data_IF_744251324612
#
_entry.id   IF_744251324612
#
_cell.length_a   1.000
_cell.length_b   1.000
_cell.length_c   1.000
_cell.angle_alpha   90.00
_cell.angle_beta   90.00
_cell.angle_gamma   90.00
#
_symmetry.space_group_name_H-M   'P 1'
#
loop_
_entity.id
_entity.type
_entity.pdbx_description
1 polymer ?
#
# COMPACT_ATOMS: atom_id res chain seq x y z
N UNK A 1 -3.84 36.90 -13.30
CA UNK A 1 -3.26 35.42 -12.94
C UNK A 1 -3.41 34.24 -14.29
N UNK A 2 -3.07 33.67 -13.95
CA UNK A 2 -2.81 32.27 -15.72
C UNK A 2 -4.19 31.45 -15.18
N UNK A 3 -5.21 31.33 -15.71
CA UNK A 3 -6.63 30.39 -14.85
C UNK A 3 -5.61 29.16 -14.38
N UNK A 4 -4.90 28.38 -15.12
CA UNK A 4 -4.55 27.40 -14.72
C UNK A 4 -3.95 27.10 -13.36
N UNK A 5 -3.23 28.70 -12.73
CA UNK A 5 -2.48 28.40 -11.56
C UNK A 5 -3.60 28.46 -10.37
N UNK A 6 -4.61 29.05 -10.71
CA UNK A 6 -5.84 29.10 -9.33
C UNK A 6 -6.36 28.05 -9.39
N UNK A 7 -6.36 26.79 -10.60
CA UNK A 7 -7.15 25.42 -10.72
C UNK A 7 -6.22 24.28 -9.69
N UNK A 8 -4.70 24.60 -10.02
CA UNK A 8 -3.55 23.67 -9.52
C UNK A 8 -3.89 23.99 -7.89
N UNK A 9 -3.39 25.46 -7.43
CA UNK A 9 -3.73 25.90 -5.81
C UNK A 9 -4.85 25.52 -5.28
N UNK A 10 -5.63 25.22 -6.02
CA UNK A 10 -7.50 24.84 -5.71
C UNK A 10 -7.46 23.10 -5.60
N UNK A 11 -6.86 22.74 -6.68
CA UNK A 11 -6.80 20.89 -6.35
C UNK A 11 -5.72 20.77 -5.08
N UNK A 12 -4.50 21.24 -4.97
CA UNK A 12 -3.38 21.44 -4.00
C UNK A 12 -3.58 21.06 -2.49
N UNK A 13 -4.59 22.46 -2.62
CA UNK A 13 -5.39 22.89 -1.24
C UNK A 13 -6.60 22.07 -0.63
N UNK A 14 -7.42 21.19 -1.83
CA UNK A 14 -8.20 20.87 -1.96
C UNK A 14 -7.63 18.97 -1.07
N UNK A 15 -6.80 18.56 -1.71
CA UNK A 15 -5.60 17.32 -1.06
C UNK A 15 -5.19 17.50 0.15
N UNK A 16 -4.25 18.74 0.61
CA UNK A 16 -3.54 18.76 1.97
C UNK A 16 -5.08 18.88 2.87
N UNK A 17 -6.45 19.89 2.67
CA UNK A 17 -7.62 19.63 3.31
C UNK A 17 -7.99 18.50 4.04
N UNK A 18 -8.30 18.38 2.70
CA UNK A 18 -9.39 16.77 2.88
C UNK A 18 -8.65 15.52 3.22
N UNK A 19 -7.42 15.95 3.25
CA UNK A 19 -5.90 14.75 4.30
C UNK A 19 -6.18 15.25 5.81
N UNK A 20 -6.05 16.26 6.13
CA UNK A 20 -6.01 16.98 7.68
C UNK A 20 -7.32 16.88 7.79
N UNK A 21 -8.14 17.01 7.70
CA UNK A 21 -9.83 17.03 8.04
C UNK A 21 -10.13 15.85 7.96
N UNK A 22 -9.56 14.88 7.23
CA UNK A 22 -10.31 13.43 7.11
C UNK A 22 -11.77 13.69 6.66
N UNK A 23 -11.82 14.45 5.59
CA UNK A 23 -13.28 14.54 5.06
C UNK A 23 -14.00 12.88 3.93
N UNK A 24 -15.33 12.57 4.66
CA UNK A 24 -15.64 11.01 3.67
C UNK A 24 -16.56 11.89 2.56
N UNK A 25 -16.57 10.44 1.90
CA UNK A 25 -17.72 10.74 0.28
C UNK A 25 -18.89 11.24 0.75
N UNK A 26 -19.28 10.86 2.05
CA UNK A 26 -20.69 11.78 2.21
C UNK A 26 -20.52 13.58 2.34
N UNK A 27 -19.70 13.99 2.68
CA UNK A 27 -19.07 15.53 2.71
C UNK A 27 -18.61 15.98 1.12
N UNK A 28 -17.52 15.26 0.28
CA UNK A 28 -17.04 15.74 -0.98
C UNK A 28 -17.64 16.04 -2.03
N UNK A 29 -19.08 15.10 -2.31
CA UNK A 29 -19.86 14.55 -3.39
C UNK A 29 -20.80 15.54 -3.22
N UNK A 30 -21.73 16.01 -2.02
CA UNK A 30 -22.75 17.31 -2.62
C UNK A 30 -21.73 18.70 -2.49
N UNK A 31 -20.44 18.81 -1.78
CA UNK A 31 -19.59 19.88 -2.10
C UNK A 31 -19.65 20.03 -3.73
N UNK A 32 -19.11 18.88 -4.11
CA UNK A 32 -18.96 18.97 -5.91
C UNK A 32 -20.02 18.79 -6.63
N UNK A 33 -21.37 18.39 -6.21
CA UNK A 33 -22.74 18.99 -6.96
C UNK A 33 -23.16 20.29 -6.45
N UNK A 34 -22.99 20.67 -5.27
CA UNK A 34 -23.17 22.38 -5.16
C UNK A 34 -21.86 23.02 -6.65
N UNK A 35 -21.11 23.09 -6.55
CA UNK A 35 -20.28 23.42 -6.95
C UNK A 35 -20.62 23.69 -8.22
N UNK A 36 -20.86 22.40 -9.10
CA UNK A 36 -21.43 22.49 -10.49
C UNK A 36 -23.09 23.36 -10.86
N UNK A 37 -23.65 23.14 -9.78
CA UNK A 37 -24.86 23.76 -9.70
C UNK A 37 -24.98 25.31 -9.45
N UNK A 38 -23.22 25.86 -8.79
CA UNK A 38 -23.57 27.06 -8.61
C UNK A 38 -22.64 27.66 -10.08
N UNK A 39 -21.58 27.01 -10.57
CA UNK A 39 -21.06 26.88 -12.08
C UNK A 39 -22.48 27.35 -13.17
N UNK A 40 -23.34 26.12 -13.18
CA UNK A 40 -24.50 26.24 -14.07
C UNK A 40 -25.13 27.49 -14.02
N UNK A 41 -26.04 27.85 -12.68
CA UNK A 41 -26.75 29.19 -12.64
C UNK A 41 -25.89 30.35 -13.39
N UNK A 42 -24.39 30.26 -12.42
CA UNK A 42 -23.60 31.70 -12.93
C UNK A 42 -23.21 31.88 -14.56
N UNK A 43 -23.68 30.15 -15.42
CA UNK A 43 -23.71 30.55 -16.96
C UNK A 43 -24.66 30.73 -17.35
N UNK A 44 -25.83 30.49 -17.05
CA UNK A 44 -27.26 30.95 -16.90
C UNK A 44 -27.74 32.27 -16.50
N UNK A 45 -27.31 32.98 -15.81
CA UNK A 45 -27.65 34.29 -15.44
C UNK A 45 -26.76 35.13 -16.09
N UNK A 46 -25.76 34.89 -17.20
CA UNK A 46 -25.01 35.79 -18.14
C UNK A 46 -23.84 36.61 -17.73
N UNK A 47 -23.45 36.44 -16.74
CA UNK A 47 -22.53 36.72 -16.04
C UNK A 47 -20.82 36.73 -16.40
N UNK A 48 -20.85 35.65 -17.90
CA UNK A 48 -19.51 34.84 -18.58
C UNK A 48 -18.96 33.55 -16.95
N UNK A 49 -18.50 32.88 -17.90
CA UNK A 49 -17.77 32.15 -17.25
C UNK A 49 -16.21 33.07 -16.60
N UNK A 50 -16.40 33.15 -15.56
CA UNK A 50 -15.29 33.66 -14.49
C UNK A 50 -14.13 32.80 -14.09
N UNK A 51 -12.99 32.30 -14.52
CA UNK A 51 -12.38 30.89 -14.10
C UNK A 51 -11.96 30.83 -12.29
N UNK A 52 -12.42 32.12 -11.96
CA UNK A 52 -12.63 32.19 -10.07
C UNK A 52 -13.97 30.89 -9.84
N UNK A 53 -14.94 31.19 -10.43
CA UNK A 53 -15.77 29.99 -10.21
C UNK A 53 -15.80 28.76 -10.53
N UNK A 54 -14.77 28.14 -11.23
CA UNK A 54 -14.50 26.99 -11.10
C UNK A 54 -13.78 26.54 -9.97
N UNK A 55 -13.11 27.37 -9.45
CA UNK A 55 -12.18 26.82 -7.75
C UNK A 55 -12.41 25.69 -7.26
N UNK A 56 -13.86 25.99 -6.30
CA UNK A 56 -14.54 25.39 -5.98
C UNK A 56 -14.66 23.83 -6.10
N UNK A 57 -15.10 23.62 -6.82
CA UNK A 57 -15.46 22.48 -7.86
C UNK A 57 -13.96 21.52 -8.12
N UNK A 58 -12.53 22.17 -8.23
CA UNK A 58 -11.10 21.77 -8.27
C UNK A 58 -10.72 21.79 -7.10
N UNK A 59 -11.01 22.46 -5.46
CA UNK A 59 -10.92 22.06 -4.41
C UNK A 59 -11.29 20.97 -4.31
N UNK A 60 -13.01 20.31 -4.75
CA UNK A 60 -13.61 19.45 -4.69
C UNK A 60 -13.03 17.95 -5.05
N UNK A 61 -12.91 18.49 -6.63
CA UNK A 61 -11.98 17.04 -7.33
C UNK A 61 -10.45 16.69 -6.48
N UNK A 62 -9.92 17.75 -5.91
CA UNK A 62 -8.43 17.76 -5.57
C UNK A 62 -9.03 16.67 -3.90
N UNK A 63 -10.28 16.95 -3.56
CA UNK A 63 -10.08 16.53 -2.13
C UNK A 63 -10.68 14.99 -2.12
N UNK A 64 -11.32 14.57 -3.48
CA UNK A 64 -11.73 13.34 -3.51
C UNK A 64 -10.91 12.36 -4.36
N UNK A 65 -9.72 13.35 -4.91
CA UNK A 65 -8.33 12.51 -4.86
C UNK A 65 -7.67 11.59 -4.11
N UNK A 66 -7.72 12.08 -2.96
CA UNK A 66 -6.79 11.90 -1.97
C UNK A 66 -7.70 10.72 -0.68
N UNK A 67 -9.09 11.09 -0.87
CA UNK A 67 -10.07 9.85 -0.11
C UNK A 67 -9.27 8.04 0.07
N UNK A 68 -9.71 8.06 -1.39
CA UNK A 68 -8.99 6.32 -1.67
C UNK A 68 -7.53 6.04 -1.06
N UNK A 69 -6.94 6.80 -0.60
CA UNK A 69 -5.20 6.71 -0.79
C UNK A 69 -5.38 6.89 0.93
N UNK A 70 -6.52 7.63 1.66
CA UNK A 70 -6.59 7.94 2.90
C UNK A 70 -7.29 7.08 3.85
N UNK A 71 -8.75 6.71 3.14
CA UNK A 71 -8.94 5.86 3.78
C UNK A 71 -9.32 4.72 3.01
N UNK A 72 -9.00 3.72 2.84
CA UNK A 72 -9.25 2.41 1.58
C UNK A 72 -9.96 1.38 2.31
N UNK A 73 -11.00 1.43 1.40
CA UNK A 73 -12.14 0.60 2.06
C UNK A 73 -11.40 -1.43 1.59
N UNK A 74 -11.01 -1.57 3.00
CA UNK A 74 -10.83 -2.84 2.93
C UNK A 74 -11.75 -4.22 3.22
N UNK A 75 -11.41 -4.91 2.28
CA UNK A 75 -12.78 -6.65 2.52
C UNK A 75 -12.93 -7.01 3.76
N UNK A 76 -13.93 -7.37 4.09
CA UNK A 76 -14.38 -8.19 5.40
C UNK A 76 -13.23 -9.14 5.98
N UNK A 77 -12.61 -9.65 4.90
CA UNK A 77 -11.77 -11.17 5.24
C UNK A 77 -10.15 -10.18 5.19
N UNK A 78 -9.78 -9.32 4.82
CA UNK A 78 -8.86 -8.55 5.14
C UNK A 78 -7.84 -9.49 6.33
N UNK A 79 -6.41 -9.13 6.12
CA UNK A 79 -5.73 -10.03 6.98
C UNK A 79 -5.35 -8.79 8.03
N UNK A 80 -5.63 -7.63 7.66
CA UNK A 80 -5.13 -6.76 9.33
C UNK A 80 -6.23 -7.34 10.26
N UNK A 81 -7.53 -7.61 9.70
CA UNK A 81 -8.53 -7.98 10.63
C UNK A 81 -8.33 -8.85 11.65
N UNK A 82 -7.30 -9.62 10.90
CA UNK A 82 -7.33 -10.96 11.84
C UNK A 82 -5.83 -11.01 12.74
N UNK A 83 -4.91 -9.89 12.28
CA UNK A 83 -3.84 -9.22 13.00
C UNK A 83 -4.87 -8.46 14.22
N UNK A 84 -5.32 -7.67 14.07
CA UNK A 84 -5.96 -7.31 15.06
C UNK A 84 -6.92 -7.84 16.26
N UNK A 85 -7.80 -8.82 15.50
CA UNK A 85 -8.58 -9.28 16.45
C UNK A 85 -7.82 -10.70 17.15
N UNK A 86 -6.69 -10.97 16.77
CA UNK A 86 -6.01 -12.06 17.69
C UNK A 86 -5.70 -11.28 19.01
N UNK A 87 -5.29 -12.23 20.52
CA UNK A 87 -4.80 -11.89 21.74
C UNK A 87 -3.74 -11.20 20.99
N UNK A 88 -3.49 -9.84 22.42
CA UNK A 88 -2.33 -9.42 22.42
C UNK A 88 -0.59 -9.84 22.10
N UNK A 89 -0.59 -11.23 22.18
CA UNK A 89 -0.15 -12.57 22.09
C UNK A 89 0.52 -12.41 20.80
N UNK A 90 -0.28 -12.00 19.69
CA UNK A 90 -1.03 -13.20 18.43
C UNK A 90 0.58 -12.48 17.53
N UNK A 91 1.22 -10.98 18.05
CA UNK A 91 2.44 -10.57 17.45
C UNK A 91 3.92 -11.32 17.92
N UNK A 92 3.72 -12.54 19.26
CA UNK A 92 4.45 -13.33 19.10
C UNK A 92 4.06 -14.84 18.40
N UNK A 93 2.96 -14.85 18.16
CA UNK A 93 2.53 -16.64 18.04
C UNK A 93 2.72 -16.47 16.29
N UNK A 94 3.30 -17.41 15.81
CA UNK A 94 3.33 -17.60 14.43
C UNK A 94 2.32 -17.53 14.07
N UNK A 95 2.01 -17.53 12.64
CA UNK A 95 0.93 -17.90 12.22
C UNK A 95 1.70 -18.30 10.76
N UNK A 96 0.53 -19.61 10.05
CA UNK A 96 0.38 -19.87 8.61
C UNK A 96 -0.20 -19.30 8.14
N UNK A 97 0.77 -19.00 6.93
CA UNK A 97 -0.35 -17.90 5.89
C UNK A 97 0.21 -18.54 4.12
N UNK A 98 -0.86 -18.47 3.70
CA UNK A 98 -0.15 -19.06 2.14
C UNK A 98 -0.90 -18.28 0.97
N UNK A 99 -0.46 -17.62 -0.11
CA UNK A 99 -0.24 -16.28 -0.83
C UNK A 99 0.76 -16.62 -2.03
N UNK A 100 0.63 -15.69 -2.69
CA UNK A 100 1.38 -15.17 -3.97
C UNK A 100 2.46 -14.33 -3.90
N UNK A 101 3.48 -15.12 -4.21
CA UNK A 101 4.60 -13.79 -4.44
C UNK A 101 4.42 -12.68 -5.08
N UNK A 102 4.20 -11.09 -4.96
CA UNK A 102 4.13 -10.36 -6.04
C UNK A 102 5.68 -9.91 -6.78
N UNK A 103 6.68 -9.69 -5.70
CA UNK A 103 7.92 -9.18 -5.60
C UNK A 103 8.77 -9.92 -4.49
N UNK A 104 10.03 -10.34 -4.45
CA UNK A 104 10.85 -10.54 -3.95
C UNK A 104 12.19 -9.88 -4.26
N UNK A 105 12.89 -9.31 -2.74
CA UNK A 105 14.43 -8.36 -2.98
C UNK A 105 15.06 -9.26 -1.89
N UNK A 106 16.10 -9.27 -2.20
CA UNK A 106 17.29 -9.83 -1.38
C UNK A 106 17.84 -8.78 -0.94
N UNK A 107 18.39 -8.47 0.14
CA UNK A 107 19.10 -7.46 0.68
C UNK A 107 20.11 -7.94 1.89
N UNK A 108 21.13 -8.28 1.65
CA UNK A 108 22.38 -8.81 2.59
C UNK A 108 21.84 -10.01 3.14
N UNK A 109 21.47 -10.46 4.24
CA UNK A 109 21.22 -11.69 4.58
C UNK A 109 19.59 -11.44 5.28
N UNK A 110 18.23 -10.45 4.84
CA UNK A 110 17.39 -10.67 4.87
C UNK A 110 16.45 -11.07 3.41
N UNK A 111 15.77 -11.04 2.71
CA UNK A 111 14.72 -11.20 1.96
C UNK A 111 13.44 -10.36 2.08
N UNK A 112 13.43 -9.56 1.32
CA UNK A 112 12.38 -8.62 2.03
C UNK A 112 11.10 -9.27 0.62
N UNK A 113 9.89 -9.38 1.05
CA UNK A 113 8.65 -10.08 -0.27
C UNK A 113 7.38 -9.55 -0.17
N UNK A 114 6.95 -9.42 -0.82
CA UNK A 114 5.60 -8.83 -1.44
C UNK A 114 4.53 -10.12 -1.35
N UNK A 115 3.50 -10.41 0.00
CA UNK A 115 2.69 -11.34 -0.51
C UNK A 115 1.62 -10.93 -0.54
N UNK A 116 0.68 -11.89 -1.88
CA UNK A 116 -0.60 -11.65 -1.53
C UNK A 116 -1.40 -12.61 -0.76
N UNK A 117 -1.71 -12.12 0.19
CA UNK A 117 -2.31 -13.39 1.24
C UNK A 117 -3.63 -13.84 0.30
N UNK A 118 -3.84 -15.00 0.20
CA UNK A 118 -4.90 -15.88 -0.18
C UNK A 118 -5.65 -17.10 0.92
N UNK A 119 -5.03 -17.14 1.56
CA UNK A 119 -5.21 -17.79 2.91
C UNK A 119 -4.83 -17.68 4.48
N UNK A 120 -5.31 -17.96 5.34
CA UNK A 120 -4.75 -18.25 6.59
C UNK A 120 -5.09 -19.25 7.22
N UNK A 121 -4.23 -19.52 8.17
CA UNK A 121 -5.00 -20.69 8.81
C UNK A 121 -5.17 -20.23 10.07
N UNK A 122 -6.18 -20.47 10.34
CA UNK A 122 -6.87 -20.12 11.75
C UNK A 122 -6.70 -21.33 12.50
N UNK A 123 -7.54 -21.39 13.79
CA UNK A 123 -7.22 -22.32 15.17
C UNK A 123 -7.39 -23.48 14.66
N UNK A 124 -8.42 -23.81 13.64
CA UNK A 124 -8.98 -25.03 13.30
C UNK A 124 -8.80 -25.48 11.88
N UNK A 125 -9.22 -24.78 11.12
CA UNK A 125 -9.02 -24.51 9.24
C UNK A 125 -8.68 -23.27 8.66
N UNK A 126 -8.38 -23.94 7.54
CA UNK A 126 -7.58 -22.79 6.64
C UNK A 126 -9.35 -21.61 6.40
N UNK A 127 -8.75 -20.51 6.15
CA UNK A 127 -10.11 -19.35 6.06
C UNK A 127 -9.55 -18.92 4.43
N UNK A 128 -10.32 -18.45 3.92
CA UNK A 128 -9.63 -17.50 2.64
C UNK A 128 -9.28 -16.05 3.67
N UNK A 129 -8.18 -15.64 3.13
CA UNK A 129 -7.55 -14.05 3.28
C UNK A 129 -7.42 -13.32 2.29
N UNK A 130 -7.68 -12.03 2.31
CA UNK A 130 -7.13 -10.98 1.21
C UNK A 130 -5.83 -10.01 2.31
N UNK A 131 -5.56 -9.42 0.88
CA UNK A 131 -4.32 -8.66 1.59
C UNK A 131 -2.79 -8.82 0.96
N UNK A 132 -2.36 -7.40 0.70
CA UNK A 132 -0.92 -7.40 0.87
C UNK A 132 -0.16 -7.11 1.83
N UNK A 133 1.15 -8.25 2.21
CA UNK A 133 1.60 -8.38 3.36
C UNK A 133 3.11 -8.13 2.97
N UNK A 134 3.65 -7.30 3.64
CA UNK A 134 5.36 -6.97 3.53
C UNK A 134 6.38 -7.80 4.09
N UNK A 135 6.86 -9.06 4.11
CA UNK A 135 7.39 -10.08 4.77
C UNK A 135 9.14 -9.76 4.44
N UNK A 136 9.46 -9.89 5.82
CA UNK A 136 11.11 -9.92 5.81
C UNK A 136 11.25 -10.85 6.24
N UNK A 137 12.13 -11.72 5.90
CA UNK A 137 12.46 -13.29 5.79
C UNK A 137 13.83 -12.84 6.24
N UNK A 138 14.37 -13.40 7.23
CA UNK A 138 15.99 -13.72 7.81
C UNK A 138 16.49 -14.71 7.22
N UNK A 139 17.69 -14.83 5.82
CA UNK A 139 17.97 -15.54 5.48
C UNK A 139 17.52 -15.40 3.52
N UNK A 140 18.52 -16.11 3.01
CA UNK A 140 18.26 -15.39 1.89
C UNK A 140 18.16 -16.54 0.76
N UNK A 141 16.35 -16.31 0.57
CA UNK A 141 15.52 -17.11 -0.49
C UNK A 141 15.74 -16.70 -1.76
N UNK A 142 15.25 -17.14 -2.77
CA UNK A 142 15.45 -17.13 -4.28
C UNK A 142 13.75 -16.99 -4.47
N UNK A 143 13.14 -16.32 -4.16
CA UNK A 143 11.97 -16.58 -4.74
C UNK A 143 11.57 -15.57 -6.14
N UNK A 144 10.41 -16.37 -6.76
CA UNK A 144 10.38 -15.51 -8.15
C UNK A 144 8.80 -14.80 -8.34
N UNK A 145 8.60 -13.67 -8.99
CA UNK A 145 7.35 -13.73 -8.74
C UNK A 145 6.40 -14.34 -9.17
N UNK A 146 5.20 -14.67 -8.67
CA UNK A 146 4.30 -15.96 -9.56
C UNK A 146 4.19 -17.04 -8.02
N UNK A 147 5.41 -17.12 -7.50
CA UNK A 147 5.16 -18.08 -6.78
C UNK A 147 4.27 -18.26 -5.45
N UNK A 148 3.56 -19.75 -5.34
CA UNK A 148 2.73 -19.63 -3.89
C UNK A 148 3.61 -20.19 -2.91
N UNK A 149 3.24 -19.36 -1.98
CA UNK A 149 4.39 -20.13 -0.79
C UNK A 149 3.75 -19.90 0.40
N UNK A 150 3.90 -21.00 1.25
CA UNK A 150 3.13 -21.05 2.09
C UNK A 150 4.06 -20.94 3.80
N UNK A 151 3.84 -20.50 4.53
CA UNK A 151 5.15 -19.78 5.60
C UNK A 151 4.82 -19.64 7.17
N UNK A 152 5.22 -19.27 8.00
CA UNK A 152 5.01 -19.32 9.38
C UNK A 152 5.55 -17.63 9.68
N UNK A 153 5.13 -17.08 9.91
CA UNK A 153 4.99 -15.67 10.05
C UNK A 153 4.65 -15.02 11.43
N UNK A 154 5.58 -14.05 11.61
CA UNK A 154 4.81 -13.06 13.09
C UNK A 154 4.17 -12.44 12.55
N UNK A 155 3.17 -11.64 12.02
CA UNK A 155 2.54 -10.78 11.95
C UNK A 155 2.57 -9.26 12.67
N UNK A 156 2.71 -8.56 12.05
CA UNK A 156 2.36 -7.11 13.26
C UNK A 156 1.89 -5.58 12.29
N UNK A 157 0.97 -4.99 12.78
CA UNK A 157 0.61 -3.77 12.21
C UNK A 157 1.57 -3.03 12.22
N UNK A 158 1.95 -2.42 10.97
CA UNK A 158 3.29 -1.67 10.83
C UNK A 158 2.96 -0.07 11.87
N UNK A 159 4.22 0.08 12.40
CA UNK A 159 3.90 1.76 13.22
C UNK A 159 5.18 2.32 12.77
N UNK A 160 4.84 3.62 13.42
CA UNK A 160 6.07 4.27 13.27
C UNK A 160 7.38 4.21 14.43
N UNK A 161 7.99 4.99 14.47
CA UNK A 161 9.30 4.78 15.51
C UNK A 161 8.96 6.00 16.59
N UNK A 162 7.91 6.49 16.19
CA UNK A 162 7.62 7.78 17.32
C UNK A 162 8.57 8.91 17.33
N UNK A 163 10.01 9.42 16.48
CA UNK A 163 10.91 9.89 16.46
C UNK A 163 9.97 11.60 16.04
N UNK A 164 10.78 12.99 16.66
CA UNK A 164 10.02 13.88 16.30
C UNK A 164 10.92 14.50 15.15
N UNK A 165 9.89 14.67 14.20
CA UNK A 165 10.02 14.81 12.64
C UNK A 165 10.16 13.55 12.14
N UNK A 166 9.79 12.50 12.25
CA UNK A 166 9.62 11.23 11.80
C UNK A 166 9.16 11.12 10.50
N UNK A 167 9.02 10.52 9.09
CA UNK A 167 8.66 10.46 8.25
C UNK A 167 7.43 9.32 8.51
N UNK A 168 6.45 9.29 8.14
CA UNK A 168 4.78 8.29 8.44
C UNK A 168 4.87 7.14 7.95
N UNK A 169 5.83 6.02 8.11
CA UNK A 169 6.23 4.91 7.31
C UNK A 169 4.79 4.08 7.26
N UNK A 170 3.86 4.19 8.30
CA UNK A 170 2.53 3.22 8.17
C UNK A 170 1.82 3.75 7.19
N UNK A 171 1.67 5.41 7.50
CA UNK A 171 0.99 6.07 5.95
C UNK A 171 1.06 5.87 4.68
N UNK A 172 2.87 5.83 4.83
CA UNK A 172 3.32 5.03 3.33
C UNK A 172 3.04 3.80 3.26
N UNK A 173 3.01 2.97 3.78
CA UNK A 173 2.56 1.48 3.65
C UNK A 173 1.37 1.42 2.97
N UNK A 174 0.43 1.77 4.01
CA UNK A 174 -1.07 1.77 3.98
C UNK A 174 -1.50 2.45 2.50
N UNK A 175 -0.69 3.50 1.42
CA UNK A 175 -1.28 3.85 0.51
C UNK A 175 -0.53 3.06 -0.65
N UNK A 176 0.34 1.78 0.16
CA UNK A 176 1.15 0.99 -1.22
C UNK A 176 0.16 -0.48 -0.56
N UNK A 177 -0.84 -0.15 -0.37
CA UNK A 177 -1.74 -0.96 -0.34
C UNK A 177 -1.56 -1.87 0.99
N UNK A 178 -0.38 -2.28 1.90
CA UNK A 178 0.25 -2.54 2.80
C UNK A 178 0.00 -2.63 3.98
N UNK A 179 -1.38 -3.12 4.43
CA UNK A 179 -1.11 -3.17 5.91
C UNK A 179 -0.91 -3.70 7.05
N UNK A 180 -0.23 -4.80 6.90
CA UNK A 180 -0.11 -5.97 7.63
C UNK A 180 1.76 -5.91 7.13
N UNK A 181 2.19 -6.09 8.25
CA UNK A 181 4.26 -6.45 7.85
C UNK A 181 4.35 -8.00 9.00
N UNK A 182 5.06 -8.40 8.00
CA UNK A 182 5.35 -10.02 8.73
C UNK A 182 6.90 -9.94 9.17
N UNK A 183 7.18 -10.86 9.83
CA UNK A 183 8.82 -11.52 10.12
C UNK A 183 8.69 -12.82 10.24
N UNK A 184 9.65 -13.26 8.99
CA UNK A 184 9.84 -14.94 8.98
C UNK A 184 11.24 -14.86 9.88
N UNK A 185 11.43 -16.09 10.88
CA UNK A 185 12.52 -16.37 11.54
C UNK A 185 13.79 -16.88 10.55
N UNK A 186 13.21 -17.57 9.79
CA UNK A 186 14.38 -18.29 8.82
C UNK A 186 13.55 -18.50 7.61
N UNK A 187 14.49 -18.96 6.78
CA UNK A 187 15.01 -19.40 4.97
C UNK A 187 13.35 -20.70 5.03
N UNK A 188 13.96 -21.56 5.83
CA UNK A 188 13.27 -22.59 6.30
C UNK A 188 12.24 -22.53 6.21
N UNK A 189 11.04 -21.63 7.33
CA UNK A 189 9.80 -21.80 7.35
C UNK A 189 9.34 -20.99 6.16
N UNK A 190 9.97 -21.10 4.84
CA UNK A 190 9.22 -20.64 3.84
C UNK A 190 9.45 -21.87 2.74
N UNK A 191 8.06 -22.39 2.31
CA UNK A 191 7.34 -23.85 1.58
C UNK A 191 6.90 -22.82 0.07
N UNK A 192 7.53 -23.03 -0.69
CA UNK A 192 7.08 -23.45 -2.19
C UNK A 192 5.60 -24.28 -2.64
N UNK A 193 4.67 -23.77 -2.47
CA UNK A 193 3.60 -24.38 -2.38
C UNK A 193 2.91 -24.96 -3.90
N UNK A 194 3.36 -24.36 -4.81
CA UNK A 194 3.34 -23.87 -6.23
C UNK A 194 4.24 -22.80 -7.23
N UNK A 195 5.43 -23.43 -7.74
CA UNK A 195 6.31 -22.37 -8.38
C UNK A 195 5.49 -21.25 -9.63
N UNK A 196 5.90 -20.32 -9.28
CA UNK A 196 5.52 -19.61 -10.37
C UNK A 196 5.56 -20.38 -11.95
N UNK A 197 4.79 -20.29 -13.05
CA UNK A 197 4.79 -20.47 -14.51
C UNK A 197 5.11 -19.86 -14.77
N UNK A 198 6.78 -19.78 -15.54
CA UNK A 198 7.50 -19.16 -16.65
C UNK A 198 6.49 -18.63 -17.38
N UNK A 199 6.24 -17.23 -17.36
CA UNK A 199 5.61 -16.51 -18.44
C UNK A 199 6.47 -16.81 -20.32
N UNK A 200 6.04 -16.39 -21.25
CA UNK A 200 6.69 -16.52 -22.60
C UNK A 200 7.57 -15.44 -22.21
N UNK A 201 7.93 -14.61 -21.82
CA UNK A 201 8.73 -13.49 -21.54
C UNK A 201 9.69 -13.33 -20.47
N UNK A 202 10.57 -13.95 -20.13
CA UNK A 202 11.51 -14.23 -19.24
C UNK A 202 12.18 -12.46 -18.34
N UNK A 203 11.11 -12.02 -18.24
CA UNK A 203 11.66 -10.02 -17.92
C UNK A 203 12.10 -11.01 -16.07
N UNK A 204 11.93 -11.85 -15.73
CA UNK A 204 12.16 -11.95 -14.39
C UNK A 204 13.50 -11.94 -14.70
N UNK A 205 14.60 -13.06 -15.62
CA UNK A 205 15.73 -13.41 -15.61
C UNK A 205 16.50 -12.53 -15.53
N UNK A 206 16.16 -11.23 -16.46
CA UNK A 206 16.47 -9.98 -17.15
C UNK A 206 16.70 -8.86 -15.75
N UNK A 207 15.76 -8.75 -15.15
CA UNK A 207 15.77 -8.37 -13.60
C UNK A 207 16.88 -8.78 -13.18
N UNK A 208 17.08 -10.09 -12.48
CA UNK A 208 17.59 -10.76 -11.64
C UNK A 208 19.43 -10.98 -12.08
N UNK A 209 19.76 -10.59 -13.23
CA UNK A 209 20.73 -10.29 -13.80
C UNK A 209 21.21 -9.13 -13.93
N UNK A 210 20.17 -7.92 -13.82
CA UNK A 210 20.49 -6.87 -14.04
C UNK A 210 20.84 -6.78 -11.82
N UNK A 211 20.22 -7.17 -11.22
CA UNK A 211 20.55 -7.25 -9.55
C UNK A 211 22.23 -7.84 -9.11
N UNK A 212 22.01 -9.01 -9.67
CA UNK A 212 23.30 -9.53 -9.70
C UNK A 212 24.44 -8.45 -9.66
N UNK A 213 24.41 -8.35 -11.30
CA UNK A 213 25.29 -7.12 -11.62
C UNK A 213 25.57 -5.72 -10.69
N UNK A 214 24.74 -5.18 -9.97
CA UNK A 214 24.16 -4.23 -9.23
C UNK A 214 24.93 -4.52 -7.77
N UNK A 215 24.91 -6.32 -7.22
CA UNK A 215 25.45 -5.85 -6.12
C UNK A 215 26.92 -6.55 -6.38
N UNK A 216 27.34 -6.83 -7.38
CA UNK A 216 28.50 -7.39 -7.92
C UNK A 216 29.22 -6.35 -7.43
N UNK A 217 28.89 -4.96 -8.02
CA UNK A 217 29.68 -3.66 -8.15
C UNK A 217 29.41 -2.50 -6.51
N UNK A 218 28.50 -2.77 -5.52
CA UNK A 218 28.37 -2.20 -4.71
C UNK A 218 29.63 -2.30 -3.64
N UNK A 219 30.69 -1.32 -3.49
CA UNK A 219 31.44 -1.03 -2.52
C UNK A 219 31.26 -1.82 -0.85
N UNK A 220 31.85 -3.11 -0.86
CA UNK A 220 31.40 -3.21 0.88
C UNK A 220 31.82 -2.34 1.79
N UNK A 221 30.44 -1.93 2.41
CA UNK A 221 30.68 -1.67 3.91
C UNK A 221 31.45 -2.37 4.79
N UNK A 222 32.59 -1.87 5.50
CA UNK A 222 33.96 -2.32 6.49
C UNK A 222 32.14 -2.96 7.55
N UNK A 223 33.23 -4.13 7.90
CA UNK A 223 32.15 -4.71 8.76
C UNK A 223 32.50 -4.41 10.23
N UNK A 224 31.58 -3.92 11.04
CA UNK A 224 32.22 -3.66 12.50
C UNK A 224 32.47 -5.23 13.25
#
# INVERSE_FOLDING_TARGET
MRPLVLAAISIISGITVSEALGWSYGLVIPGIILSIFLISIAYFSGEGFKGLAAAPAFFFIGALFIIPYSRPELPDNHILYRVQNGAPDASRTGHVVEGRVLGAESAGKRTRVSLDVEAYRGEKSWEASSGLVQLSINGRIDLMPGDRIRTLVLLDEPRNFGNPGEFDYKKLLNRKGVFVTGYVKGERLVEIVEPARPGPVPVNSMRNGIRAFIDSRRPGTPNP
#
